data_IF_979653546676
#
_entry.id   IF_979653546676
#
_cell.length_a   1.000
_cell.length_b   1.000
_cell.length_c   1.000
_cell.angle_alpha   90.00
_cell.angle_beta   90.00
_cell.angle_gamma   90.00
#
_symmetry.space_group_name_H-M   'P 1'
#
loop_
_entity.id
_entity.type
_entity.pdbx_description
1 polymer ?
#
# COMPACT_ATOMS: atom_id res chain seq x y z
N UNK A 1 15.31 -23.13 -9.07
CA UNK A 1 13.31 -23.09 -8.50
C UNK A 1 13.02 -24.56 -7.90
N UNK A 2 12.73 -24.50 -6.36
CA UNK A 2 12.34 -25.68 -5.65
C UNK A 2 10.64 -25.57 -6.24
N UNK A 3 10.63 -26.49 -7.04
CA UNK A 3 8.80 -27.34 -7.39
C UNK A 3 8.33 -26.41 -8.51
N UNK A 4 6.99 -26.93 -9.44
CA UNK A 4 6.57 -26.19 -10.42
C UNK A 4 5.21 -26.38 -9.97
N UNK A 5 5.00 -25.23 -8.36
CA UNK A 5 4.12 -24.88 -7.58
C UNK A 5 2.83 -24.16 -8.46
N UNK A 6 1.86 -25.09 -8.78
CA UNK A 6 0.93 -24.12 -9.91
C UNK A 6 0.58 -22.61 -9.44
N UNK A 7 1.01 -22.27 -8.25
CA UNK A 7 0.78 -20.95 -7.71
C UNK A 7 1.70 -20.58 -6.78
N UNK A 8 2.08 -18.72 -7.49
CA UNK A 8 3.57 -18.55 -7.30
C UNK A 8 3.35 -17.29 -5.96
N UNK A 9 3.96 -17.42 -4.79
CA UNK A 9 3.63 -16.37 -3.90
C UNK A 9 5.12 -15.99 -3.17
N UNK A 10 5.16 -15.13 -2.26
CA UNK A 10 6.55 -14.83 -1.84
C UNK A 10 7.39 -15.47 -1.07
N UNK A 11 6.82 -16.56 -0.59
CA UNK A 11 6.97 -17.90 0.58
C UNK A 11 8.10 -18.75 -0.63
N UNK A 12 7.87 -18.39 -2.03
CA UNK A 12 8.85 -19.33 -2.95
C UNK A 12 10.21 -18.51 -3.52
N UNK A 13 10.07 -17.20 -2.51
CA UNK A 13 11.62 -16.30 -3.18
C UNK A 13 12.35 -16.81 -2.45
N UNK A 14 13.64 -16.44 -2.42
CA UNK A 14 14.93 -16.25 -1.56
C UNK A 14 14.86 -15.29 -0.49
N UNK A 15 15.45 -15.88 0.76
CA UNK A 15 15.24 -14.78 1.74
C UNK A 15 15.37 -12.97 1.33
N UNK A 16 17.15 -12.99 0.66
CA UNK A 16 17.14 -11.71 0.42
C UNK A 16 16.44 -11.28 -0.83
N UNK A 17 15.97 -11.82 -1.68
CA UNK A 17 15.00 -11.26 -2.80
C UNK A 17 13.36 -10.98 -2.21
N UNK A 18 13.26 -11.53 -1.37
CA UNK A 18 12.12 -11.38 -0.87
C UNK A 18 11.87 -10.06 0.09
N UNK A 19 13.00 -10.25 0.49
CA UNK A 19 13.29 -8.44 1.40
C UNK A 19 13.34 -7.46 0.23
N UNK A 20 13.80 -7.72 -1.18
CA UNK A 20 14.05 -6.74 -2.33
C UNK A 20 13.20 -6.55 -2.96
N UNK A 21 11.91 -7.44 -3.24
CA UNK A 21 10.60 -7.54 -4.03
C UNK A 21 9.66 -7.58 -3.08
N UNK A 22 9.81 -8.42 -2.24
CA UNK A 22 7.74 -8.44 -1.21
C UNK A 22 7.72 -7.18 -0.33
N UNK A 23 8.75 -7.09 0.23
CA UNK A 23 8.52 -5.86 1.02
C UNK A 23 7.48 -4.56 0.48
N UNK A 24 8.34 -4.09 -1.13
CA UNK A 24 8.02 -3.17 -1.57
C UNK A 24 6.51 -3.35 -2.27
N UNK A 25 6.67 -4.09 -2.61
CA UNK A 25 5.70 -4.67 -3.83
C UNK A 25 3.86 -5.08 -2.39
N UNK A 26 3.96 -5.23 -1.43
CA UNK A 26 3.31 -5.22 -0.52
C UNK A 26 2.93 -3.36 0.53
N UNK A 27 4.32 -3.09 0.31
CA UNK A 27 3.62 -1.41 0.85
C UNK A 27 2.77 -0.85 -0.47
N UNK A 28 3.63 -1.25 -1.44
CA UNK A 28 2.62 -0.49 -2.82
C UNK A 28 1.10 -0.98 -2.62
N UNK A 29 1.40 -2.00 -2.73
CA UNK A 29 -0.33 -2.46 -2.87
C UNK A 29 -1.46 -2.31 -1.19
N UNK A 30 -0.44 -1.99 0.31
CA UNK A 30 -1.41 -1.13 1.10
C UNK A 30 -1.75 0.19 0.63
N UNK A 31 -0.93 0.58 -0.49
CA UNK A 31 -0.75 2.54 -0.69
C UNK A 31 -2.32 2.44 -1.53
N UNK A 32 -1.99 1.62 -2.92
CA UNK A 32 -3.28 1.99 -3.70
C UNK A 32 -4.57 1.69 -2.74
N UNK A 33 -4.40 0.60 -2.09
CA UNK A 33 -5.90 0.26 -1.40
C UNK A 33 -6.15 1.34 -0.43
N UNK A 34 -5.07 2.02 0.24
CA UNK A 34 -5.17 3.01 1.60
C UNK A 34 -5.93 4.06 0.59
N UNK A 35 -5.18 4.71 -0.58
CA UNK A 35 -5.82 5.48 -1.39
C UNK A 35 -6.83 5.63 -2.20
N UNK A 36 -7.67 4.49 -2.49
CA UNK A 36 -8.58 4.82 -2.86
C UNK A 36 -9.81 4.92 -2.40
N UNK A 37 -9.72 4.18 -0.91
CA UNK A 37 -10.63 4.05 0.27
C UNK A 37 -10.79 4.70 1.18
N UNK A 38 -9.54 5.38 1.49
CA UNK A 38 -9.55 6.34 2.66
C UNK A 38 -9.30 7.80 1.80
N UNK A 39 -8.49 8.23 1.33
CA UNK A 39 -7.63 9.27 0.84
C UNK A 39 -8.43 10.50 0.00
N UNK A 40 -9.23 9.67 -0.85
CA UNK A 40 -10.37 10.72 -1.52
C UNK A 40 -11.88 10.78 -0.51
N UNK A 41 -11.93 10.31 0.73
CA UNK A 41 -12.94 10.37 2.01
C UNK A 41 -12.35 11.35 2.25
N UNK A 42 -11.32 11.15 3.23
CA UNK A 42 -11.00 11.88 4.40
C UNK A 42 -10.52 13.25 4.49
N UNK A 43 -10.87 13.87 3.09
CA UNK A 43 -10.53 15.17 2.95
C UNK A 43 -9.87 16.42 4.80
N UNK A 44 -10.54 15.57 5.53
CA UNK A 44 -9.97 16.56 6.80
C UNK A 44 -8.46 15.56 7.87
N UNK A 45 -8.11 14.78 6.84
CA UNK A 45 -6.83 13.73 7.94
C UNK A 45 -5.50 14.72 7.25
N UNK A 46 -4.57 14.40 8.10
CA UNK A 46 -3.28 15.89 8.66
C UNK A 46 -2.61 15.54 7.17
N UNK A 47 -2.47 14.25 6.64
CA UNK A 47 -2.29 14.11 4.85
C UNK A 47 -2.34 14.51 4.03
N UNK A 48 -4.31 14.78 4.08
CA UNK A 48 -4.85 15.51 3.03
C UNK A 48 -4.60 17.03 3.23
N UNK A 49 -4.65 17.62 4.30
CA UNK A 49 -4.66 18.79 4.95
C UNK A 49 -3.06 19.73 4.29
N UNK A 50 -2.02 18.83 5.39
CA UNK A 50 -0.65 19.04 4.77
C UNK A 50 0.30 18.96 3.62
N UNK A 51 -0.62 18.60 2.48
CA UNK A 51 0.06 18.13 1.53
C UNK A 51 -0.84 19.42 0.46
N UNK A 52 -1.64 19.85 1.04
CA UNK A 52 -2.64 20.56 0.18
C UNK A 52 -3.56 19.61 -1.21
N UNK A 53 -3.53 18.55 -1.32
CA UNK A 53 -3.83 17.50 -2.05
C UNK A 53 -5.16 17.37 -2.48
N UNK A 54 -6.02 18.65 -1.75
CA UNK A 54 -7.35 18.95 -2.65
C UNK A 54 -7.22 19.68 -3.56
N UNK A 55 -6.04 20.56 -4.07
CA UNK A 55 -5.63 21.72 -5.05
C UNK A 55 -5.56 20.70 -6.50
N UNK A 56 -5.30 19.40 -6.01
CA UNK A 56 -4.50 18.23 -7.04
C UNK A 56 -5.22 17.07 -7.42
N UNK A 57 -6.15 17.21 -6.58
CA UNK A 57 -7.78 15.97 -6.33
C UNK A 57 -8.74 16.37 -6.38
N UNK A 58 -10.06 15.99 -6.98
CA UNK A 58 -9.72 15.13 -8.33
C UNK A 58 -9.45 15.97 -9.56
N UNK A 59 -8.43 16.16 -9.89
CA UNK A 59 -7.98 16.64 -10.74
C UNK A 59 -7.96 16.10 -12.05
N UNK A 60 -8.58 16.50 -13.13
CA UNK A 60 -8.51 15.48 -14.31
C UNK A 60 -7.46 15.51 -15.17
N UNK A 61 -6.05 16.16 -14.83
CA UNK A 61 -5.27 16.03 -15.39
C UNK A 61 -3.88 15.95 -14.09
N UNK A 62 -2.80 15.37 -14.49
CA UNK A 62 -1.75 15.41 -13.44
C UNK A 62 -1.19 14.56 -12.89
N UNK A 63 -0.04 14.38 -12.20
CA UNK A 63 0.33 12.94 -11.25
C UNK A 63 -0.38 12.61 -10.36
N UNK A 64 -1.25 12.99 -9.16
CA UNK A 64 -1.92 13.07 -8.42
C UNK A 64 -3.54 11.84 -9.39
N UNK A 65 -3.91 12.46 -10.44
CA UNK A 65 -5.26 12.14 -10.97
C UNK A 65 -4.35 10.57 -11.65
N UNK A 66 -3.62 10.62 -12.66
CA UNK A 66 -2.22 9.98 -12.96
C UNK A 66 -2.16 8.30 -12.41
N UNK A 67 -2.21 8.49 -10.65
CA UNK A 67 -1.67 7.55 -9.75
C UNK A 67 -3.25 6.57 -9.92
N UNK A 68 -4.16 7.52 -9.85
CA UNK A 68 -5.93 6.47 -9.85
C UNK A 68 -6.13 5.56 -10.97
N UNK A 69 -5.66 6.39 -11.62
CA UNK A 69 -6.00 5.22 -13.13
C UNK A 69 -4.58 4.43 -13.02
N UNK A 70 -3.47 4.24 -12.25
CA UNK A 70 -2.52 3.41 -12.49
C UNK A 70 -2.53 2.28 -11.77
N UNK A 71 -3.32 2.98 -10.02
CA UNK A 71 -3.94 1.82 -9.58
C UNK A 71 -4.76 0.73 -10.08
N UNK A 72 -5.92 1.44 -11.05
CA UNK A 72 -6.67 0.63 -11.48
C UNK A 72 -6.06 -0.41 -12.36
N UNK A 73 -5.34 -0.09 -13.33
CA UNK A 73 -4.44 -0.93 -14.24
C UNK A 73 -3.31 -2.03 -13.21
N UNK A 74 -2.84 -1.47 -12.17
CA UNK A 74 -2.18 -2.48 -11.39
C UNK A 74 -2.81 -3.62 -10.70
N UNK A 75 -4.02 -3.47 -10.11
CA UNK A 75 -4.97 -3.90 -9.67
C UNK A 75 -5.84 -5.18 -10.71
N UNK A 76 -5.72 -4.85 -11.92
CA UNK A 76 -6.51 -5.34 -13.06
C UNK A 76 -5.06 -6.70 -13.78
N UNK A 77 -3.83 -5.62 -13.36
CA UNK A 77 -2.39 -7.08 -13.78
C UNK A 77 -2.76 -7.76 -13.16
N UNK A 78 -2.88 -7.24 -11.02
CA UNK A 78 -2.64 -8.70 -10.86
C UNK A 78 -3.65 -9.42 -10.88
N UNK A 79 -4.98 -9.07 -11.17
CA UNK A 79 -6.10 -10.07 -11.54
C UNK A 79 -5.39 -10.91 -12.54
N UNK A 80 -5.36 -10.69 -13.63
CA UNK A 80 -4.89 -10.88 -14.66
C UNK A 80 -3.51 -12.35 -14.69
N UNK A 81 -2.25 -12.27 -13.52
CA UNK A 81 -1.35 -12.67 -13.07
C UNK A 81 -2.29 -14.29 -12.18
N UNK A 82 -2.98 -13.65 -11.35
CA UNK A 82 -4.34 -14.92 -11.00
C UNK A 82 -4.49 -15.82 -11.57
N UNK A 83 -5.10 -15.89 -13.08
CA UNK A 83 -5.27 -16.46 -13.91
C UNK A 83 -5.10 -17.07 -14.89
N UNK A 84 -3.25 -17.09 -14.83
CA UNK A 84 -2.77 -17.90 -15.64
C UNK A 84 -2.13 -19.06 -15.48
N UNK A 85 -1.32 -19.93 -16.19
CA UNK A 85 -1.24 -21.48 -15.49
C UNK A 85 -0.66 -21.29 -14.73
N UNK A 86 0.49 -20.07 -14.30
CA UNK A 86 1.39 -20.23 -13.45
C UNK A 86 0.91 -19.04 -12.23
N UNK A 87 -0.51 -19.08 -11.62
CA UNK A 87 -0.72 -17.91 -10.75
C UNK A 87 -0.13 -17.07 -9.81
N UNK A 88 -0.07 -16.36 -10.25
CA UNK A 88 0.49 -15.37 -9.03
C UNK A 88 -0.58 -15.11 -7.89
N UNK A 89 -0.17 -15.81 -6.60
CA UNK A 89 -1.34 -15.76 -5.60
C UNK A 89 -0.92 -14.80 -4.61
N UNK A 90 0.24 -14.05 -4.78
CA UNK A 90 0.81 -13.42 -3.12
C UNK A 90 0.15 -12.04 -2.83
N UNK A 91 -0.65 -12.01 -3.56
CA UNK A 91 -1.16 -10.44 -3.22
C UNK A 91 -2.88 -10.50 -3.76
N UNK A 92 -3.49 -10.38 -3.21
CA UNK A 92 -4.81 -10.56 -3.18
C UNK A 92 -5.93 -9.11 -3.50
N UNK A 93 -5.73 -8.89 -5.18
CA UNK A 93 -6.15 -7.50 -5.28
C UNK A 93 -7.20 -7.31 -5.19
N UNK A 94 -8.69 -7.85 -4.36
CA UNK A 94 -10.13 -7.51 -4.20
C UNK A 94 -10.28 -8.11 -2.52
N UNK A 95 -8.63 -7.90 -2.32
CA UNK A 95 -9.26 -8.11 -0.49
C UNK A 95 -8.64 -6.45 0.01
N UNK A 96 -10.11 -6.39 0.80
CA UNK A 96 -10.00 -4.85 1.28
C UNK A 96 -9.38 -5.01 2.80
N UNK A 97 -9.19 -6.05 3.61
CA UNK A 97 -8.93 -6.53 4.96
C UNK A 97 -7.11 -6.78 4.47
N UNK A 98 -6.64 -5.40 5.22
CA UNK A 98 -5.17 -5.11 5.27
C UNK A 98 -4.42 -7.11 6.16
N UNK A 99 -5.29 -7.40 6.66
CA UNK A 99 -4.45 -8.19 7.28
C UNK A 99 -4.83 -9.86 6.35
N UNK A 100 -5.28 -9.86 5.75
CA UNK A 100 -5.34 -10.51 4.35
C UNK A 100 -5.49 -10.56 2.93
N UNK A 101 -4.56 -9.48 2.83
CA UNK A 101 -4.29 -8.99 1.29
C UNK A 101 -2.64 -9.70 0.74
N UNK A 102 -2.03 -10.19 2.02
CA UNK A 102 -0.97 -10.75 1.26
C UNK A 102 -0.95 -12.41 1.80
N UNK A 103 -0.88 -13.04 1.15
CA UNK A 103 -1.65 -14.78 1.48
C UNK A 103 -0.06 -15.45 2.03
N UNK A 104 0.42 -15.48 2.33
CA UNK A 104 1.81 -16.38 2.90
C UNK A 104 2.10 -15.89 4.17
N UNK A 105 1.41 -14.37 4.87
CA UNK A 105 1.29 -14.06 6.22
C UNK A 105 0.48 -13.31 6.86
N UNK A 106 -1.06 -13.97 7.12
CA UNK A 106 -1.72 -13.46 7.69
C UNK A 106 -1.64 -12.97 8.81
N UNK A 107 -1.49 -11.69 9.17
CA UNK A 107 -0.89 -10.67 10.51
C UNK A 107 -2.38 -11.94 11.57
N UNK A 108 -1.24 -12.51 12.39
CA UNK A 108 -1.97 -12.90 13.79
C UNK A 108 -3.21 -12.16 14.30
N UNK A 109 -4.06 -12.12 14.49
CA UNK A 109 -5.15 -11.47 15.09
C UNK A 109 -5.42 -11.86 16.60
N UNK A 110 -5.82 -11.21 18.01
CA UNK A 110 -5.85 -11.63 18.98
C UNK A 110 -7.08 -11.04 19.95
N UNK A 111 -7.27 -11.52 20.88
CA UNK A 111 -8.09 -9.70 21.42
C UNK A 111 -7.52 -8.74 21.99
N UNK A 112 -5.92 -8.95 22.47
CA UNK A 112 -4.86 -8.23 22.55
C UNK A 112 -4.34 -7.38 21.13
N UNK A 113 -3.73 -8.20 20.40
CA UNK A 113 -3.69 -7.77 18.91
C UNK A 113 -4.31 -7.71 17.62
N UNK A 114 -5.19 -6.16 17.38
CA UNK A 114 -5.78 -5.83 16.47
C UNK A 114 -5.72 -6.18 15.01
N UNK A 115 -4.09 -6.71 14.74
CA UNK A 115 -3.40 -6.90 13.07
C UNK A 115 -3.64 -5.42 13.03
N UNK A 116 -3.31 -5.43 11.49
CA UNK A 116 -3.47 -4.24 10.33
C UNK A 116 -4.71 -3.68 10.27
N UNK A 117 -5.25 -2.94 10.87
CA UNK A 117 -6.36 -2.07 10.66
C UNK A 117 -6.25 -0.46 9.85
N UNK A 118 -7.29 -0.56 9.11
CA UNK A 118 -7.32 1.06 8.73
C UNK A 118 -6.87 1.86 9.72
N UNK A 119 -7.48 1.98 11.05
CA UNK A 119 -6.87 3.10 11.95
C UNK A 119 -5.45 2.82 12.31
N UNK A 120 -4.80 1.71 12.05
CA UNK A 120 -3.49 1.46 12.62
C UNK A 120 -2.77 2.20 11.02
N UNK A 121 -3.11 2.16 9.89
CA UNK A 121 -2.53 2.68 9.12
C UNK A 121 -2.89 4.49 8.86
N UNK A 122 -3.54 4.12 9.31
CA UNK A 122 -3.89 5.92 9.24
C UNK A 122 -3.40 6.90 10.82
N UNK A 123 -2.89 5.96 12.09
CA UNK A 123 -2.20 6.36 12.92
C UNK A 123 -0.95 6.42 12.50
N UNK A 124 -0.03 5.79 12.12
CA UNK A 124 0.92 5.80 11.54
C UNK A 124 1.35 6.88 10.31
N UNK A 125 0.86 7.07 9.08
CA UNK A 125 0.48 8.45 8.02
C UNK A 125 0.33 9.49 9.14
N UNK A 126 -0.55 9.69 10.31
CA UNK A 126 -0.63 10.83 11.00
C UNK A 126 1.11 10.61 11.67
N UNK A 127 1.28 10.16 12.42
CA UNK A 127 2.85 10.25 12.41
C UNK A 127 3.60 10.52 11.81
N UNK A 128 3.91 10.10 10.45
CA UNK A 128 4.73 10.12 9.40
C UNK A 128 4.52 11.76 9.08
N UNK A 129 3.36 12.07 8.94
CA UNK A 129 3.49 13.67 8.61
C UNK A 129 3.75 14.59 9.53
N UNK A 130 3.19 14.06 10.82
CA UNK A 130 3.09 14.80 11.96
C UNK A 130 2.87 16.15 12.03
N UNK A 131 3.70 17.49 12.40
CA UNK A 131 2.79 18.83 11.91
C UNK A 131 3.51 19.36 10.35
N UNK A 132 4.06 18.57 9.47
CA UNK A 132 4.36 18.96 8.34
C UNK A 132 3.23 19.87 7.79
N UNK A 133 3.63 20.84 6.40
CA UNK A 133 2.04 21.64 6.24
C UNK A 133 3.40 21.87 4.90
N UNK A 134 3.38 21.65 3.38
CA UNK A 134 3.25 22.26 2.48
C UNK A 134 2.85 23.67 2.15
N UNK A 135 4.16 24.19 1.92
CA UNK A 135 3.76 25.89 1.26
C UNK A 135 3.49 25.26 -0.12
N UNK A 136 2.49 26.00 -0.76
CA UNK A 136 2.12 26.01 -1.84
C UNK A 136 2.76 24.98 -2.73
N UNK A 137 2.25 23.84 -2.29
CA UNK A 137 3.39 22.45 -3.12
C UNK A 137 2.35 22.26 -5.22
N UNK A 138 3.53 22.02 -5.74
CA UNK A 138 3.03 21.75 -7.00
C UNK A 138 2.22 20.44 -7.00
N UNK A 139 1.53 19.77 -8.24
CA UNK A 139 1.42 18.25 -7.82
C UNK A 139 2.80 16.91 -7.52
N UNK A 140 3.32 17.35 -8.46
CA UNK A 140 4.56 16.53 -8.34
C UNK A 140 5.11 16.63 -6.92
N UNK A 141 5.35 18.01 -6.20
CA UNK A 141 5.75 17.59 -4.78
C UNK A 141 4.68 16.97 -3.79
N UNK A 142 3.72 17.31 -4.12
CA UNK A 142 2.49 17.09 -3.15
C UNK A 142 2.48 15.20 -3.34
N UNK A 143 2.89 15.04 -4.46
CA UNK A 143 2.95 13.52 -4.81
C UNK A 143 3.84 12.52 -4.11
N UNK A 144 5.28 13.16 -4.54
CA UNK A 144 5.98 12.63 -3.57
C UNK A 144 5.80 12.78 -2.11
N UNK A 145 5.40 13.48 -1.50
CA UNK A 145 5.33 13.60 -0.06
C UNK A 145 4.40 12.88 0.35
N UNK A 146 3.63 12.56 -0.30
CA UNK A 146 2.18 11.27 -0.15
C UNK A 146 3.01 10.44 -0.31
N UNK A 147 3.80 9.81 -0.80
CA UNK A 147 4.47 8.51 -1.08
C UNK A 147 5.51 8.65 -0.24
N UNK A 148 6.33 9.69 0.29
CA UNK A 148 7.69 9.57 1.54
C UNK A 148 7.08 9.13 2.37
N UNK A 149 5.56 9.75 2.72
CA UNK A 149 4.63 9.91 4.19
C UNK A 149 4.31 8.23 4.61
N UNK A 150 3.49 7.83 3.17
CA UNK A 150 3.27 6.20 3.13
C UNK A 150 4.29 5.40 3.25
N UNK A 151 5.82 5.94 2.80
CA UNK A 151 6.90 4.71 2.73
C UNK A 151 6.95 4.59 4.11
N UNK A 152 7.04 5.72 4.54
CA UNK A 152 7.84 5.49 6.24
C UNK A 152 6.28 4.64 7.11
N UNK A 153 4.90 4.80 7.16
CA UNK A 153 4.23 4.52 7.66
C UNK A 153 4.23 2.82 7.38
N UNK A 154 4.57 2.46 6.27
CA UNK A 154 4.28 1.08 5.89
C UNK A 154 5.50 0.27 6.29
N UNK A 155 6.64 0.78 5.96
CA UNK A 155 7.55 0.41 6.84
C UNK A 155 7.95 -0.03 8.19
N UNK A 156 7.69 0.69 8.75
CA UNK A 156 7.47 0.55 10.48
C UNK A 156 6.18 -0.24 10.25
N UNK A 157 5.27 -0.88 9.89
CA UNK A 157 3.75 -1.78 9.61
C UNK A 157 4.44 -3.12 8.91
N UNK A 158 4.88 -3.14 8.51
CA UNK A 158 5.59 -4.63 7.84
C UNK A 158 6.79 -5.30 8.56
N UNK A 159 7.71 -4.04 8.89
CA UNK A 159 8.29 -4.69 9.86
C UNK A 159 7.82 -5.10 11.56
N UNK A 160 7.14 -4.34 11.85
CA UNK A 160 6.53 -4.84 12.86
C UNK A 160 5.11 -6.13 12.77
N UNK A 161 4.86 -6.03 12.04
CA UNK A 161 3.36 -6.70 12.02
C UNK A 161 4.00 -7.92 11.21
N UNK A 162 4.05 -8.17 9.70
CA UNK A 162 4.37 -8.75 8.83
C UNK A 162 6.01 -9.84 9.07
N UNK A 163 6.81 -9.34 9.83
CA UNK A 163 7.91 -9.95 9.86
C UNK A 163 8.85 -10.91 8.28
N UNK A 164 8.86 -9.70 7.71
CA UNK A 164 9.41 -9.74 6.47
C UNK A 164 11.60 -9.67 6.81
N UNK A 165 11.51 -10.63 7.46
CA UNK A 165 13.29 -10.95 7.13
C UNK A 165 13.81 -11.11 6.07
#
# INVERSE_FOLDING_TARGET
MKSDEPTVDFGQLPPALRREVARPMIQFHYFARYFRQHLLEEKNAPLYKGGKLGQHLPASTGPLADLTDFFTEYESWLRELGVSERRFGALHPDETDFNKMVADKPIATSFFNKGLTDDVIRAELNDAVGKTNLDNPDAPRALRWLVEAFNKATEKVVDTKLQYS
#
